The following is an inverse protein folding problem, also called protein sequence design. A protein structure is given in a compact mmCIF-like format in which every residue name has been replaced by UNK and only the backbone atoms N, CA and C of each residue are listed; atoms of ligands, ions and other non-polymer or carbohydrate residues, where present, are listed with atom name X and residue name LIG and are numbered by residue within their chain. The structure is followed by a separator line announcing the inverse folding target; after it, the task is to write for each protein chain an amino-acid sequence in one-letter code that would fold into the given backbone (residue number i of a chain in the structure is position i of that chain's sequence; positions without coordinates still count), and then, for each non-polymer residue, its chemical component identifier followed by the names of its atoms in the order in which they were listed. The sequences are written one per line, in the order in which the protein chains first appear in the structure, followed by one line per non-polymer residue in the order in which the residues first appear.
data_IF_550510479445
#
_entry.id   IF_550510479445
#
_cell.length_a   1.000
_cell.length_b   1.000
_cell.length_c   1.000
_cell.angle_alpha   90.00
_cell.angle_beta   90.00
_cell.angle_gamma   90.00
#
_symmetry.space_group_name_H-M   'P 1'
#
loop_
_entity.id
_entity.type
_entity.pdbx_description
1 polymer ?
#
# COMPACT_ATOMS: atom_id res chain seq x y z
N UNK A 1 3.66 -15.13 -11.06
CA UNK A 1 3.76 -14.06 -11.54
C UNK A 1 5.03 -13.17 -11.14
N UNK A 2 5.21 -13.45 -9.45
CA UNK A 2 6.77 -13.03 -8.94
C UNK A 2 6.97 -13.47 -7.78
N UNK A 3 8.59 -13.16 -7.66
CA UNK A 3 8.88 -13.63 -6.55
C UNK A 3 10.03 -12.52 -5.37
N UNK A 4 9.31 -12.85 -3.97
CA UNK A 4 9.48 -11.98 -2.99
C UNK A 4 11.21 -12.13 -2.51
N UNK A 5 12.20 -11.08 -2.15
CA UNK A 5 13.45 -11.29 -2.03
C UNK A 5 13.63 -10.41 -1.06
N UNK A 6 14.53 -11.20 -0.01
CA UNK A 6 14.70 -10.62 1.49
C UNK A 6 16.21 -10.62 1.43
N UNK A 7 17.05 -9.83 1.87
CA UNK A 7 18.48 -9.53 2.05
C UNK A 7 18.64 -10.14 3.91
N UNK A 8 17.79 -9.69 4.45
CA UNK A 8 17.93 -9.68 5.86
C UNK A 8 16.59 -10.24 6.59
N UNK A 9 16.40 -10.99 7.86
CA UNK A 9 15.41 -11.30 8.61
C UNK A 9 14.57 -9.60 9.08
N UNK A 10 15.18 -9.02 8.86
CA UNK A 10 14.53 -7.58 9.70
C UNK A 10 13.66 -7.14 8.97
N UNK A 11 13.84 -7.85 7.29
CA UNK A 11 12.81 -7.58 6.31
C UNK A 11 11.15 -7.99 6.39
N UNK A 12 11.53 -8.88 7.06
CA UNK A 12 10.07 -9.66 7.75
C UNK A 12 9.77 -9.07 8.68
N UNK A 13 9.97 -8.54 10.13
CA UNK A 13 9.89 -8.47 11.16
C UNK A 13 9.15 -6.75 10.57
N UNK A 14 10.00 -5.95 9.54
CA UNK A 14 9.39 -4.58 9.12
C UNK A 14 8.34 -4.81 7.76
N UNK A 15 7.68 -5.86 7.79
CA UNK A 15 7.11 -6.51 6.49
C UNK A 15 6.81 -6.02 5.37
N UNK A 16 8.35 -5.95 4.63
CA UNK A 16 8.30 -5.63 2.98
C UNK A 16 9.53 -6.56 2.52
N UNK A 17 9.38 -6.81 1.09
CA UNK A 17 10.55 -7.44 0.46
C UNK A 17 11.38 -6.21 0.20
N UNK A 18 12.74 -6.51 0.07
CA UNK A 18 13.86 -5.74 -0.37
C UNK A 18 14.19 -5.74 -1.72
N UNK A 19 13.59 -6.64 -2.23
CA UNK A 19 12.96 -6.53 -3.90
C UNK A 19 12.20 -7.67 -4.00
N UNK A 20 11.23 -7.38 -5.31
CA UNK A 20 10.33 -8.27 -5.88
C UNK A 20 10.66 -8.58 -7.73
N UNK A 21 10.94 -9.57 -7.64
CA UNK A 21 10.91 -9.61 -9.42
C UNK A 21 9.94 -10.42 -9.71
N UNK A 22 9.47 -9.36 -10.91
CA UNK A 22 7.85 -10.22 -11.76
C UNK A 22 8.78 -11.13 -12.58
N UNK A 23 7.97 -12.26 -12.63
CA UNK A 23 8.09 -13.95 -13.49
C UNK A 23 7.23 -13.74 -14.58
N UNK A 24 6.44 -13.23 -14.96
CA UNK A 24 5.41 -12.87 -15.85
C UNK A 24 4.14 -11.61 -15.97
N UNK A 25 3.05 -11.73 -16.43
CA UNK A 25 1.83 -11.04 -16.91
C UNK A 25 2.06 -9.28 -16.97
N UNK A 26 1.11 -8.91 -17.00
CA UNK A 26 0.86 -7.30 -16.79
C UNK A 26 1.21 -6.18 -15.57
N UNK A 27 2.03 -5.42 -16.21
CA UNK A 27 2.27 -4.47 -14.68
C UNK A 27 0.73 -3.37 -14.91
N UNK A 28 0.29 -3.27 -13.48
CA UNK A 28 -0.57 -2.06 -13.87
C UNK A 28 0.07 -1.02 -12.64
N UNK A 29 0.04 0.11 -13.20
CA UNK A 29 0.23 1.59 -12.30
C UNK A 29 -0.88 1.94 -11.98
N UNK A 30 -0.99 2.10 -10.18
CA UNK A 30 -1.71 2.51 -9.88
C UNK A 30 -1.45 3.59 -9.37
N UNK A 31 -2.53 5.17 -9.44
CA UNK A 31 -2.50 6.23 -9.40
C UNK A 31 -2.03 6.34 -7.63
N UNK A 32 -1.84 7.75 -7.05
CA UNK A 32 -2.21 7.97 -5.83
C UNK A 32 -3.14 7.44 -5.02
N UNK A 33 -3.58 6.11 -4.36
CA UNK A 33 -4.53 5.86 -3.35
C UNK A 33 -4.67 6.70 -1.99
N UNK A 34 -5.77 7.37 -1.98
CA UNK A 34 -6.10 8.16 -0.87
C UNK A 34 -7.13 7.99 -0.06
N UNK A 35 -7.57 7.87 1.44
CA UNK A 35 -8.40 7.65 2.38
C UNK A 35 -9.78 8.23 1.90
N UNK A 36 -10.15 8.48 0.79
CA UNK A 36 -11.70 8.92 0.32
C UNK A 36 -12.60 8.23 -0.31
N UNK A 37 -13.82 8.09 0.16
CA UNK A 37 -15.19 7.29 -0.57
C UNK A 37 -14.83 7.73 -2.40
N UNK A 38 -16.12 6.81 -2.84
CA UNK A 38 -16.42 6.84 -4.16
C UNK A 38 -16.96 8.40 -4.09
N UNK A 39 -17.32 9.48 -3.23
CA UNK A 39 -17.92 10.70 -3.29
C UNK A 39 -16.75 11.81 -3.07
N UNK A 40 -15.76 11.31 -3.02
CA UNK A 40 -14.58 12.11 -2.68
C UNK A 40 -14.73 12.59 -1.10
N UNK A 41 -15.44 12.16 -0.57
CA UNK A 41 -15.29 12.32 0.91
C UNK A 41 -13.89 11.82 2.09
N UNK A 42 -13.70 12.25 2.99
CA UNK A 42 -12.16 12.07 3.97
C UNK A 42 -13.30 10.69 4.44
N UNK A 43 -12.79 9.63 4.14
CA UNK A 43 -12.71 8.23 5.56
C UNK A 43 -12.29 8.84 6.89
N UNK A 44 -13.13 8.40 7.79
CA UNK A 44 -11.82 7.93 9.00
C UNK A 44 -11.04 9.40 9.37
N UNK A 45 -11.41 10.82 9.80
CA UNK A 45 -11.14 12.22 9.69
C UNK A 45 -10.42 11.88 11.31
N UNK A 46 -9.33 11.73 11.41
CA UNK A 46 -8.32 11.55 12.69
C UNK A 46 -8.63 9.98 13.00
N UNK A 47 -8.58 9.24 12.02
CA UNK A 47 -8.81 8.05 12.53
C UNK A 47 -8.01 7.16 11.66
N UNK A 48 -6.32 6.95 11.48
CA UNK A 48 -5.48 6.28 10.51
C UNK A 48 -6.08 4.95 10.52
N UNK A 49 -6.35 3.89 10.81
CA UNK A 49 -6.68 2.86 10.84
C UNK A 49 -7.82 2.42 10.17
N UNK A 50 -8.85 3.59 9.87
CA UNK A 50 -10.20 3.68 9.33
C UNK A 50 -9.80 3.92 7.83
N UNK A 51 -8.51 5.13 7.58
CA UNK A 51 -8.13 5.31 6.44
C UNK A 51 -7.13 4.90 5.79
N UNK A 52 -6.76 4.00 6.44
CA UNK A 52 -5.68 2.57 5.64
C UNK A 52 -6.52 1.81 5.12
N UNK A 53 -7.62 1.31 5.86
CA UNK A 53 -8.72 1.01 5.42
C UNK A 53 -9.45 0.54 3.91
N UNK A 54 -9.77 2.84 3.81
CA UNK A 54 -10.45 3.00 3.08
C UNK A 54 -9.13 2.94 1.58
N UNK A 55 -7.50 3.32 2.09
CA UNK A 55 -6.71 3.18 0.79
C UNK A 55 -6.69 1.75 0.45
N UNK A 56 -6.84 0.63 1.41
CA UNK A 56 -6.81 -0.80 1.45
C UNK A 56 -8.01 -0.92 -0.20
N UNK A 57 -9.06 -0.55 0.32
CA UNK A 57 -10.06 -0.84 -0.50
C UNK A 57 -10.23 0.08 -1.95
N UNK A 58 -9.97 1.19 -1.75
CA UNK A 58 -9.37 2.15 -3.17
C UNK A 58 -8.54 1.04 -4.13
N UNK A 59 -7.59 0.46 -3.47
CA UNK A 59 -5.85 -0.31 -4.28
C UNK A 59 -6.99 -1.59 -4.75
N UNK A 60 -7.61 -2.18 -3.69
CA UNK A 60 -8.23 -3.37 -4.49
C UNK A 60 -9.09 -3.41 -5.80
N UNK A 61 -10.43 -2.19 -5.33
CA UNK A 61 -11.04 -1.65 -6.44
C UNK A 61 -10.24 -1.29 -7.95
N UNK A 62 -9.52 -0.59 -7.90
CA UNK A 62 -8.39 -0.04 -9.00
C UNK A 62 -7.96 -1.59 -9.39
N UNK A 63 -7.17 -2.47 -8.44
CA UNK A 63 -6.18 -3.53 -9.13
C UNK A 63 -7.71 -4.60 -9.76
N UNK A 64 -8.82 -4.82 -9.34
CA UNK A 64 -9.78 -5.80 -9.28
C UNK A 64 -10.38 -5.48 -10.69
N UNK A 65 -10.84 -4.14 -11.04
CA UNK A 65 -11.12 -3.23 -12.53
C UNK A 65 -10.28 -3.90 -13.46
N UNK A 66 -8.67 -3.98 -13.07
CA UNK A 66 -7.57 -4.34 -13.98
C UNK A 66 -7.64 -5.58 -14.47
N UNK A 67 -8.44 -6.47 -13.49
CA UNK A 67 -8.41 -8.04 -13.51
C UNK A 67 -7.35 -8.89 -12.95
N UNK A 68 -6.75 -7.92 -11.61
CA UNK A 68 -5.91 -8.70 -10.89
C UNK A 68 -6.60 -8.74 -9.24
N UNK A 69 -6.06 -8.88 -8.45
CA UNK A 69 -6.43 -8.27 -6.91
C UNK A 69 -4.95 -8.61 -6.38
N UNK A 70 -5.96 -7.80 -5.03
CA UNK A 70 -4.55 -6.73 -4.09
C UNK A 70 -3.61 -7.24 -4.12
N UNK A 71 -3.29 -9.06 -3.26
CA UNK A 71 -2.08 -9.61 -3.71
C UNK A 71 -0.84 -9.47 -4.38
N UNK A 72 -1.42 -8.57 -6.00
CA UNK A 72 -0.29 -8.68 -6.55
C UNK A 72 0.33 -7.57 -6.88
N UNK A 73 0.24 -6.52 -5.84
CA UNK A 73 0.68 -5.69 -5.52
C UNK A 73 2.11 -5.84 -5.40
N UNK A 74 3.00 -5.94 -6.37
CA UNK A 74 4.74 -5.92 -6.43
C UNK A 74 5.82 -4.64 -5.54
N UNK A 75 5.10 -3.77 -5.63
CA UNK A 75 5.76 -2.95 -4.87
C UNK A 75 4.78 -1.66 -4.63
N UNK A 76 5.14 -0.72 -3.40
CA UNK A 76 4.13 0.60 -2.92
C UNK A 76 5.18 1.65 -2.23
N UNK A 77 4.93 2.79 -2.47
CA UNK A 77 5.21 4.03 -1.95
C UNK A 77 4.10 4.66 -0.94
N UNK A 78 4.38 4.75 0.10
CA UNK A 78 3.31 5.16 1.25
C UNK A 78 4.15 6.38 1.73
N UNK A 79 2.82 7.17 1.71
CA UNK A 79 3.61 8.40 1.98
C UNK A 79 2.28 9.12 3.48
N UNK A 80 2.84 9.21 4.38
CA UNK A 80 2.39 9.59 6.01
C UNK A 80 2.26 11.01 6.37
N UNK A 81 1.92 11.86 6.79
CA UNK A 81 1.60 12.85 7.45
C UNK A 81 2.61 12.71 8.40
N UNK A 82 1.98 12.35 9.26
CA UNK A 82 2.82 11.63 10.83
C UNK A 82 3.37 10.18 10.49
N UNK A 83 4.53 10.28 10.76
CA UNK A 83 5.66 8.69 10.93
C UNK A 83 5.21 8.48 12.63
N UNK A 84 4.57 8.84 13.00
CA UNK A 84 3.99 7.82 14.78
C UNK A 84 3.30 7.25 14.04
N UNK A 85 2.56 7.16 13.11
CA UNK A 85 1.57 5.91 12.35
C UNK A 85 2.81 4.84 11.63
N UNK A 86 3.99 4.91 11.71
CA UNK A 86 4.80 4.11 10.62
C UNK A 86 4.62 2.83 11.21
N UNK A 87 4.68 2.01 12.72
CA UNK A 87 4.80 0.90 13.06
C UNK A 87 3.16 0.60 12.88
N UNK A 88 2.31 0.79 13.26
CA UNK A 88 0.82 0.59 12.93
C UNK A 88 0.38 0.24 11.59
N UNK A 89 1.44 1.10 10.80
CA UNK A 89 0.79 0.83 8.84
C UNK A 89 1.77 -0.21 8.73
N UNK A 90 2.95 -0.78 9.35
CA UNK A 90 3.72 -1.98 9.35
C UNK A 90 2.61 -3.28 10.14
N UNK A 91 2.56 -2.93 10.71
CA UNK A 91 0.89 -4.43 11.07
C UNK A 91 -0.04 -4.29 10.19
N UNK A 92 -0.71 -3.17 10.13
CA UNK A 92 -1.40 -3.73 9.62
C UNK A 92 -1.44 -4.00 7.66
N UNK A 93 -0.29 -3.71 7.31
CA UNK A 93 0.46 -4.53 6.36
C UNK A 93 0.85 -5.76 6.40
N UNK A 94 0.98 -5.90 6.99
CA UNK A 94 1.78 -7.65 7.65
C UNK A 94 -0.37 -8.48 7.78
N UNK A 95 -0.69 -7.68 8.48
CA UNK A 95 -1.77 -8.50 8.13
C UNK A 95 -2.18 -8.90 6.67
N UNK A 96 -2.44 -7.40 6.25
CA UNK A 96 -3.22 -7.71 4.79
C UNK A 96 -2.22 -8.44 3.45
N UNK A 97 -1.23 -8.59 3.92
CA UNK A 97 -0.08 -9.38 2.87
C UNK A 97 0.47 -10.49 3.34
N UNK A 98 0.34 -10.97 4.30
CA UNK A 98 0.56 -12.40 5.13
C UNK A 98 2.34 -12.53 5.57
N UNK A 99 2.61 -13.09 4.49
CA UNK A 99 3.96 -13.13 4.08
C UNK A 99 5.06 -12.73 2.69
N UNK A 100 3.98 -12.39 2.22
CA UNK A 100 4.12 -12.19 0.47
C UNK A 100 3.86 -10.72 0.65
N UNK A 101 5.15 -10.04 0.72
CA UNK A 101 4.77 -8.46 1.06
C UNK A 101 5.69 -7.66 -0.07
N UNK A 102 4.77 -6.82 -0.78
CA UNK A 102 5.68 -5.70 -1.81
C UNK A 102 7.03 -5.40 -1.74
N UNK A 103 7.51 -4.93 -2.15
CA UNK A 103 8.81 -4.02 -1.81
C UNK A 103 7.74 -2.49 -1.21
N UNK A 104 9.25 -1.89 -0.52
CA UNK A 104 7.81 -0.84 0.29
C UNK A 104 8.94 0.60 0.28
N UNK A 105 8.48 1.87 0.10
CA UNK A 105 8.92 2.72 0.89
C UNK A 105 7.85 3.13 1.72
N UNK A 106 8.56 3.69 2.77
CA UNK A 106 7.79 4.27 3.67
C UNK A 106 8.08 6.11 3.78
N UNK A 107 7.34 7.42 3.48
CA UNK A 107 8.04 8.78 3.60
C UNK A 107 7.19 9.53 4.37
N UNK A 108 7.78 10.11 5.21
CA UNK A 108 7.22 11.33 5.60
C UNK A 108 7.38 12.38 5.10
N UNK A 109 5.86 13.11 4.66
CA UNK A 109 5.55 14.43 4.12
C UNK A 109 4.70 15.87 4.95
N UNK A 110 4.87 16.22 4.46
CA UNK A 110 4.14 17.58 5.20
C UNK A 110 2.58 17.46 4.94
N UNK A 111 1.97 17.26 4.24
CA UNK A 111 0.69 17.49 3.69
C UNK A 111 0.40 16.84 2.18
N UNK A 112 -1.05 16.09 1.82
CA UNK A 112 -1.59 15.42 1.10
C UNK A 112 -2.57 16.37 0.33
N UNK A 113 -2.76 15.72 -0.34
CA UNK A 113 -3.80 16.75 -1.65
C UNK A 113 -5.08 17.23 -1.14
N UNK A 114 -5.89 16.91 0.19
CA UNK A 114 -6.55 16.90 1.45
C UNK A 114 -6.12 17.43 2.87
N UNK A 115 -6.91 18.15 3.15
CA UNK A 115 -6.78 18.53 4.54
C UNK A 115 -7.28 17.35 5.32
N UNK A 116 -6.36 16.43 6.16
CA UNK A 116 -6.94 15.63 7.59
C UNK A 116 -6.61 14.26 6.54
N UNK A 117 -6.10 13.90 5.58
CA UNK A 117 -5.26 12.76 5.38
C UNK A 117 -4.24 12.38 5.94
N UNK A 118 -3.96 11.48 6.12
CA UNK A 118 -3.42 10.64 6.95
C UNK A 118 -2.27 10.02 6.53
N UNK A 119 -2.28 9.27 5.18
CA UNK A 119 -2.14 8.38 4.14
C UNK A 119 -2.20 8.30 3.15
N UNK A 120 -1.18 8.43 2.11
CA UNK A 120 -1.35 8.05 0.60
C UNK A 120 -0.39 7.00 0.11
N UNK A 121 -0.93 6.09 -0.80
CA UNK A 121 -0.39 5.12 -1.43
C UNK A 121 0.00 4.63 -2.56
N UNK A 122 0.76 4.49 -3.41
CA UNK A 122 1.51 4.75 -5.16
C UNK A 122 1.52 2.93 -4.96
N UNK A 123 1.23 2.54 -5.92
CA UNK A 123 1.30 1.10 -6.08
C UNK A 123 1.66 0.70 -7.13
N UNK A 124 2.47 -0.83 -8.03
CA UNK A 124 2.27 -1.13 -9.36
C UNK A 124 2.24 -2.96 -9.04
N UNK A 125 1.18 -3.24 -9.50
CA UNK A 125 0.26 -4.87 -9.50
C UNK A 125 0.84 -5.65 -10.85
N UNK A 126 1.53 -6.90 -10.61
CA UNK A 126 1.63 -7.64 -11.95
C UNK A 126 0.89 -8.27 -11.95
N UNK A 127 -0.52 -8.53 -13.09
CA UNK A 127 -1.48 -9.07 -12.54
C UNK A 127 -1.49 -10.71 -14.07
N UNK A 128 -2.10 -11.90 -13.45
CA UNK A 128 -2.32 -12.72 -14.98
C UNK A 128 -2.32 -12.53 -16.28
#
# INVERSE_FOLDING_TARGET
MRECVRTHAWHETRAFSSAVKVTGGTLVFLAGMTPVDEQRRLVGPGNFDQQVGQVWENMRLAVEKAGGQLSDVVTMTVFLTDLGHGNRFIELRRQKFGRDFPASALIGINQLAMPGMLIEIQAIAAIP
#
